data_IF_568491347177
#
_entry.id   IF_568491347177
#
_cell.length_a   1.000
_cell.length_b   1.000
_cell.length_c   1.000
_cell.angle_alpha   90.00
_cell.angle_beta   90.00
_cell.angle_gamma   90.00
#
_symmetry.space_group_name_H-M   'P 1'
#
loop_
_entity.id
_entity.type
_entity.pdbx_description
1 polymer ?
#
# COMPACT_ATOMS: atom_id res chain seq x y z
N UNK A 1 10.43 -12.08 14.26
CA UNK A 1 10.21 -10.51 14.38
C UNK A 1 8.53 -10.50 14.04
N UNK A 2 7.97 -10.80 13.18
CA UNK A 2 6.37 -10.92 12.88
C UNK A 2 5.55 -11.69 13.65
N UNK A 3 6.46 -12.89 14.07
CA UNK A 3 5.36 -13.58 14.80
C UNK A 3 4.99 -13.15 16.60
N UNK A 4 6.47 -12.54 16.89
CA UNK A 4 6.25 -11.51 18.11
C UNK A 4 5.10 -10.52 17.48
N UNK A 5 5.17 -10.09 16.60
CA UNK A 5 3.92 -8.83 16.25
C UNK A 5 2.42 -9.06 16.17
N UNK A 6 2.10 -10.18 16.86
CA UNK A 6 1.03 -11.36 16.29
C UNK A 6 1.10 -12.03 14.98
N UNK A 7 1.49 -12.23 14.63
CA UNK A 7 1.26 -13.07 12.64
C UNK A 7 1.08 -14.46 13.33
N UNK A 8 -0.11 -14.88 12.47
CA UNK A 8 -0.72 -16.27 13.26
C UNK A 8 -0.27 -16.73 11.72
N UNK A 9 -0.10 -16.47 10.44
CA UNK A 9 0.18 -17.03 8.93
C UNK A 9 0.90 -16.12 8.33
N UNK A 10 2.28 -16.47 7.61
CA UNK A 10 3.17 -15.70 7.50
C UNK A 10 3.03 -16.73 6.01
N UNK A 11 3.55 -15.24 5.20
CA UNK A 11 3.89 -14.97 3.54
C UNK A 11 4.96 -14.81 3.69
N UNK A 12 5.88 -15.61 2.37
CA UNK A 12 7.37 -14.63 1.82
C UNK A 12 7.27 -14.62 0.78
N UNK A 13 8.03 -13.78 0.24
CA UNK A 13 8.56 -13.87 -1.66
C UNK A 13 10.26 -13.86 -1.64
N UNK A 14 10.54 -15.15 -1.47
CA UNK A 14 12.06 -15.45 -1.43
C UNK A 14 12.43 -14.82 -2.87
N UNK A 15 13.74 -14.21 -2.93
CA UNK A 15 14.80 -14.16 -3.85
C UNK A 15 13.71 -12.47 -4.55
N UNK A 16 12.73 -12.11 -4.22
CA UNK A 16 11.84 -10.95 -5.07
C UNK A 16 11.59 -10.20 -4.24
N UNK A 17 12.07 -8.81 -5.70
CA UNK A 17 12.51 -7.50 -5.21
C UNK A 17 11.47 -6.99 -4.78
N UNK A 18 11.30 -5.81 -3.74
CA UNK A 18 10.23 -4.66 -3.45
C UNK A 18 10.06 -4.60 -4.63
N UNK A 19 10.58 -4.18 -5.52
CA UNK A 19 9.97 -3.70 -6.81
C UNK A 19 9.51 -4.21 -7.72
N UNK A 20 9.57 -5.93 -7.49
CA UNK A 20 8.42 -6.87 -8.73
C UNK A 20 7.30 -6.33 -8.04
N UNK A 21 6.64 -6.42 -9.66
CA UNK A 21 4.91 -5.97 -9.74
C UNK A 21 4.74 -7.27 -9.36
N UNK A 22 4.93 -8.29 -9.85
CA UNK A 22 4.46 -9.45 -9.05
C UNK A 22 4.71 -10.30 -7.80
N UNK A 23 4.24 -10.35 -6.96
CA UNK A 23 4.93 -10.78 -5.22
C UNK A 23 3.80 -11.85 -5.35
N UNK A 24 3.85 -13.44 -5.17
CA UNK A 24 2.54 -14.39 -5.34
C UNK A 24 2.25 -14.74 -4.08
N UNK A 25 3.04 -14.51 -3.11
CA UNK A 25 2.95 -14.88 -1.57
C UNK A 25 2.30 -13.69 -1.21
N UNK A 26 2.13 -12.07 -1.38
CA UNK A 26 1.91 -11.05 -0.87
C UNK A 26 0.25 -11.25 -1.48
N UNK A 27 0.25 -11.65 -2.74
CA UNK A 27 -1.39 -11.80 -3.71
C UNK A 27 -1.81 -12.54 -2.95
N UNK A 28 -1.29 -14.10 -2.17
CA UNK A 28 -2.10 -14.62 -1.66
C UNK A 28 -2.22 -14.48 0.01
N UNK A 29 -1.78 -13.58 0.11
CA UNK A 29 -2.27 -12.79 1.57
C UNK A 29 -3.16 -12.11 1.74
N UNK A 30 -3.37 -11.06 0.33
CA UNK A 30 -4.37 -10.29 0.19
C UNK A 30 -5.80 -10.83 -0.41
N UNK A 31 -5.70 -12.15 -0.36
CA UNK A 31 -6.70 -12.95 -1.44
C UNK A 31 -7.40 -13.59 0.18
N UNK A 32 -6.55 -13.89 0.77
CA UNK A 32 -6.90 -14.54 2.57
C UNK A 32 -7.14 -13.28 2.94
N UNK A 33 -7.22 -11.78 2.96
CA UNK A 33 -7.22 -11.00 4.13
C UNK A 33 -9.08 -10.91 4.14
N UNK A 34 -9.22 -10.97 5.42
CA UNK A 34 -10.82 -11.00 6.03
C UNK A 34 -11.25 -9.60 6.96
N UNK A 35 -11.83 -8.90 7.14
CA UNK A 35 -12.68 -8.09 7.93
C UNK A 35 -12.24 -8.58 9.07
N UNK A 36 -12.05 -7.52 9.80
CA UNK A 36 -11.11 -7.97 11.82
C UNK A 36 -9.71 -8.70 11.71
N UNK A 37 -9.51 -9.13 10.34
CA UNK A 37 -7.82 -9.82 10.41
C UNK A 37 -7.29 -8.35 9.80
N UNK A 38 -5.58 -8.24 10.67
CA UNK A 38 -5.16 -7.28 9.82
C UNK A 38 -3.82 -7.82 9.35
N UNK A 39 -3.27 -7.02 8.41
CA UNK A 39 -2.10 -7.32 7.50
C UNK A 39 -0.98 -6.66 8.21
N UNK A 40 0.29 -7.45 8.98
CA UNK A 40 1.52 -7.65 9.25
C UNK A 40 2.73 -6.95 7.96
N UNK A 41 3.30 -6.37 8.53
CA UNK A 41 4.58 -6.60 7.58
C UNK A 41 5.59 -6.48 8.13
N UNK A 42 6.38 -6.15 7.59
CA UNK A 42 8.06 -5.65 8.26
C UNK A 42 8.24 -4.49 7.89
N UNK A 43 8.22 -3.88 7.14
CA UNK A 43 8.53 -2.73 6.36
C UNK A 43 8.10 -2.22 4.99
N UNK A 44 7.63 -0.83 4.98
CA UNK A 44 7.13 -0.26 3.85
C UNK A 44 8.11 -0.39 2.58
N UNK A 45 8.83 -0.08 2.48
CA UNK A 45 9.79 -0.20 0.95
C UNK A 45 10.71 -2.14 1.00
N UNK A 46 9.37 -2.74 1.42
CA UNK A 46 9.64 -4.08 0.94
C UNK A 46 8.39 -4.52 0.26
N UNK A 47 7.33 -3.94 0.31
CA UNK A 47 6.12 -3.90 0.13
C UNK A 47 6.04 -3.27 -1.29
N UNK A 48 6.32 -1.73 -1.42
CA UNK A 48 6.06 -1.25 -2.78
C UNK A 48 7.65 -0.09 -2.42
N UNK A 49 8.26 -0.23 -3.82
CA UNK A 49 9.09 1.43 -3.44
C UNK A 49 7.88 2.53 -4.23
N UNK A 50 6.51 2.42 -4.38
CA UNK A 50 5.86 3.39 -4.92
C UNK A 50 5.15 3.99 -3.88
N UNK A 51 5.50 4.81 -3.02
CA UNK A 51 4.39 5.21 -2.16
C UNK A 51 3.24 5.45 -2.56
N UNK A 52 2.72 5.69 -3.75
CA UNK A 52 1.72 6.11 -4.76
C UNK A 52 0.85 4.81 -4.52
N UNK A 53 1.26 3.52 -4.95
CA UNK A 53 1.05 2.27 -5.26
C UNK A 53 0.40 1.79 -3.65
N UNK A 54 1.43 1.81 -2.56
CA UNK A 54 1.12 1.47 -1.46
C UNK A 54 -0.45 1.92 -0.73
N UNK A 55 -0.12 3.28 -1.15
CA UNK A 55 -1.38 4.00 -0.22
C UNK A 55 -3.16 3.36 -1.41
N UNK A 56 -2.58 3.34 -2.39
CA UNK A 56 -3.82 2.81 -3.15
C UNK A 56 -4.22 1.26 -3.27
N UNK A 57 -3.01 0.41 -2.59
CA UNK A 57 -3.53 -1.06 -2.16
C UNK A 57 -4.25 -0.55 -0.06
N UNK A 58 -3.68 0.00 0.73
CA UNK A 58 -3.85 0.64 2.16
C UNK A 58 -5.37 0.99 1.94
N UNK A 59 -5.85 1.60 0.83
CA UNK A 59 -7.37 2.15 0.64
C UNK A 59 -8.23 1.08 0.20
N UNK A 60 -7.67 0.45 -0.35
CA UNK A 60 -8.50 -0.96 -0.61
C UNK A 60 -8.13 -1.58 0.17
N UNK A 61 -7.55 -1.87 1.32
CA UNK A 61 -7.34 -2.49 2.56
C UNK A 61 -8.36 -1.61 3.75
N UNK A 62 -8.80 -0.48 3.64
CA UNK A 62 -9.75 0.21 4.62
C UNK A 62 -11.01 -0.11 3.82
N UNK A 63 -11.05 -0.16 3.16
CA UNK A 63 -12.38 -0.39 2.49
C UNK A 63 -13.08 -1.55 2.75
N UNK A 64 -12.27 -2.74 3.06
CA UNK A 64 -12.61 -3.99 3.35
C UNK A 64 -12.64 -4.12 4.52
N UNK A 65 -12.25 -3.22 5.60
CA UNK A 65 -12.46 -3.14 6.87
C UNK A 65 -11.14 -4.15 7.48
N UNK A 66 -9.69 -4.25 6.69
CA UNK A 66 -8.38 -4.79 7.30
C UNK A 66 -7.96 -3.84 7.57
N UNK A 67 -7.24 -3.94 8.74
CA UNK A 67 -6.34 -3.00 9.26
C UNK A 67 -4.73 -3.65 8.94
N UNK A 68 -4.06 -2.56 8.86
CA UNK A 68 -2.61 -2.88 8.42
C UNK A 68 -1.77 -2.58 9.61
N UNK A 69 -0.71 -3.07 9.42
CA UNK A 69 0.18 -2.54 10.47
C UNK A 69 2.33 -2.71 10.06
N UNK A 70 2.78 -1.48 10.11
CA UNK A 70 4.29 -1.92 9.76
C UNK A 70 5.14 -1.60 11.19
N UNK A 71 6.06 -3.16 11.28
CA UNK A 71 6.59 -3.55 12.88
C UNK A 71 7.75 -2.44 12.77
N UNK A 72 8.18 -2.41 12.04
CA UNK A 72 10.16 -1.34 11.97
C UNK A 72 9.58 0.12 11.85
N UNK A 73 8.25 0.07 10.95
CA UNK A 73 7.64 1.80 10.57
C UNK A 73 7.21 2.56 11.98
N UNK A 74 6.60 1.30 12.60
CA UNK A 74 5.93 1.76 14.29
C UNK A 74 4.43 2.44 13.37
N UNK A 75 4.38 1.95 11.90
CA UNK A 75 2.76 2.64 11.46
C UNK A 75 1.63 2.01 11.49
N UNK A 76 0.80 1.79 11.93
CA UNK A 76 -0.48 0.71 12.04
C UNK A 76 -2.16 2.14 11.74
N UNK A 77 -3.07 0.98 11.20
CA UNK A 77 -4.16 1.92 10.66
C UNK A 77 -5.21 1.49 12.12
N UNK A 78 -4.99 0.67 13.07
CA UNK A 78 -5.47 0.88 13.96
C UNK A 78 -5.70 2.32 14.84
N UNK A 79 -4.47 2.57 14.71
CA UNK A 79 -4.03 4.08 15.50
C UNK A 79 -4.88 5.31 14.38
N UNK A 80 -5.18 6.23 15.52
CA UNK A 80 -5.43 7.34 15.13
C UNK A 80 -4.53 8.85 14.23
N UNK A 81 -3.06 8.14 14.47
CA UNK A 81 -1.89 8.81 14.29
C UNK A 81 -1.55 8.05 12.66
N UNK A 82 -1.78 6.77 12.86
CA UNK A 82 -1.41 5.97 11.73
C UNK A 82 -2.32 6.11 10.50
N UNK A 83 -3.39 6.15 11.16
CA UNK A 83 -4.67 7.01 10.09
C UNK A 83 -4.45 8.01 9.54
N UNK A 84 -4.32 9.00 9.97
CA UNK A 84 -4.00 10.43 10.16
C UNK A 84 -2.58 10.33 8.83
N UNK A 85 -1.99 10.06 8.99
CA UNK A 85 -0.58 9.32 8.28
C UNK A 85 -0.82 8.79 6.57
N UNK A 86 -1.66 7.85 7.01
CA UNK A 86 -2.17 7.60 5.56
C UNK A 86 -3.43 7.65 4.70
N UNK A 87 -4.26 8.69 5.41
CA UNK A 87 -5.24 9.93 4.85
C UNK A 87 -4.21 11.55 4.48
N UNK A 88 -3.68 11.51 4.47
CA UNK A 88 -2.02 12.44 4.40
C UNK A 88 -1.53 12.08 2.94
N UNK A 89 -1.06 11.02 3.15
CA UNK A 89 -0.21 10.75 2.01
C UNK A 89 -1.35 10.36 0.57
N UNK A 90 -2.47 9.43 1.08
CA UNK A 90 -3.66 9.45 0.07
C UNK A 90 -3.81 10.77 -0.57
N UNK A 91 -4.03 11.80 -0.08
CA UNK A 91 -4.33 12.80 -0.48
C UNK A 91 -3.12 13.60 -1.52
N UNK A 92 -1.80 13.28 -1.33
CA UNK A 92 -0.68 13.34 -1.89
C UNK A 92 -0.66 12.90 -3.12
N UNK A 93 -0.92 11.77 -3.05
CA UNK A 93 -0.88 10.47 -4.30
C UNK A 93 -1.68 10.69 -5.58
N UNK A 94 -3.04 11.09 -4.85
CA UNK A 94 -4.36 11.33 -5.68
C UNK A 94 -3.57 12.56 -6.19
N UNK A 95 -3.40 14.03 -5.85
CA UNK A 95 -2.96 15.11 -6.28
C UNK A 95 -1.88 14.95 -7.53
N UNK A 96 -0.75 14.13 -6.93
CA UNK A 96 0.03 13.69 -8.37
C UNK A 96 -0.44 13.21 -9.46
N UNK A 97 -1.47 12.34 -9.20
CA UNK A 97 -2.04 11.84 -10.60
C UNK A 97 -2.52 12.77 -11.45
N UNK A 98 -3.74 13.56 -10.74
CA UNK A 98 -4.51 14.84 -11.51
C UNK A 98 -3.82 15.99 -12.01
N UNK A 99 -2.41 15.70 -11.34
CA UNK A 99 -1.25 16.74 -12.04
C UNK A 99 -0.91 16.23 -13.51
N UNK A 100 -0.30 14.65 -13.61
CA UNK A 100 -0.10 14.54 -14.34
C UNK A 100 -1.39 13.90 -15.24
N UNK A 101 -2.69 13.69 -14.85
CA UNK A 101 -3.32 13.70 -15.97
C UNK A 101 -3.59 14.94 -16.69
N UNK A 102 -3.48 15.95 -16.06
CA UNK A 102 -3.51 17.34 -16.58
C UNK A 102 -2.70 17.35 -18.05
N UNK A 103 -1.80 17.59 -17.75
CA UNK A 103 -0.20 17.07 -18.30
C UNK A 103 -0.25 16.66 -19.16
N UNK A 104 -1.19 15.08 -19.33
CA UNK A 104 -1.50 14.55 -20.40
C UNK A 104 -2.23 14.99 -21.46
N UNK A 105 -3.55 15.87 -20.62
CA UNK A 105 -4.76 15.95 -22.27
C UNK A 105 -4.22 17.23 -22.08
N UNK A 106 -3.27 18.08 -21.77
CA UNK A 106 -2.77 19.44 -22.75
C UNK A 106 -2.01 18.90 -23.46
N UNK A 107 -0.85 17.41 -23.44
CA UNK A 107 -0.38 17.75 -24.46
C UNK A 107 -1.10 17.01 -25.82
N UNK A 108 -2.05 16.41 -26.01
CA UNK A 108 -2.74 15.82 -26.82
C UNK A 108 -3.83 16.85 -27.46
N UNK A 109 -3.75 18.20 -26.78
CA UNK A 109 -4.95 18.86 -27.56
C UNK A 109 -3.39 19.98 -28.65
N UNK A 110 -2.16 19.67 -28.39
CA UNK A 110 -1.18 20.35 -28.95
C UNK A 110 -0.54 19.25 -29.93
N UNK A 111 -1.03 18.80 -30.00
CA UNK A 111 -0.70 17.71 -31.30
C UNK A 111 -1.59 17.53 -32.65
N UNK A 112 -2.71 18.62 -32.75
CA UNK A 112 -3.62 19.01 -33.77
C UNK A 112 -3.34 20.49 -34.12
N UNK A 113 -2.80 20.70 -34.63
CA UNK A 113 -1.98 22.15 -35.12
C UNK A 113 -1.04 21.44 -36.85
#
# INVERSE_FOLDING_TARGET
MLRAAGAERIWEDHGVSGSAVLKPAFMDMLACAKPRYGIIIWRLDRLSRSLVTLIAELETLAHRRVEFCSVEDGIATSTGEGRGFFNTAATFAKFGQDVLAERAAGGALETEK
#
